data_IF_594761198248
#
_entry.id   IF_594761198248
#
_cell.length_a   1.000
_cell.length_b   1.000
_cell.length_c   1.000
_cell.angle_alpha   90.00
_cell.angle_beta   90.00
_cell.angle_gamma   90.00
#
_symmetry.space_group_name_H-M   'P 1'
#
loop_
_entity.id
_entity.type
_entity.pdbx_description
1 polymer ?
#
# COMPACT_ATOMS: atom_id res chain seq x y z
N UNK A 1 -52.22 -20.11 -45.01
CA UNK A 1 -50.90 -20.69 -44.08
C UNK A 1 -49.81 -20.38 -44.41
N UNK A 2 -48.84 -20.37 -44.77
CA UNK A 2 -47.85 -20.45 -44.73
C UNK A 2 -47.23 -19.28 -44.19
N UNK A 3 -47.58 -17.91 -45.00
CA UNK A 3 -47.11 -16.99 -44.07
C UNK A 3 -47.08 -16.44 -42.79
N UNK A 4 -48.71 -17.58 -42.11
CA UNK A 4 -48.85 -17.75 -41.09
C UNK A 4 -48.04 -18.22 -39.89
N UNK A 5 -47.67 -19.27 -40.66
CA UNK A 5 -46.26 -20.32 -39.54
C UNK A 5 -45.09 -19.25 -40.21
N UNK A 6 -45.23 -18.87 -41.04
CA UNK A 6 -43.39 -18.30 -40.94
C UNK A 6 -43.71 -16.90 -39.83
N UNK A 7 -44.92 -16.40 -39.85
CA UNK A 7 -44.85 -15.36 -38.64
C UNK A 7 -44.43 -15.94 -37.49
N UNK A 8 -45.39 -17.24 -36.98
CA UNK A 8 -45.19 -17.49 -35.87
C UNK A 8 -43.88 -18.53 -35.88
N UNK A 9 -42.99 -18.63 -36.74
CA UNK A 9 -42.10 -19.36 -36.56
C UNK A 9 -41.20 -17.66 -36.03
N UNK A 10 -41.13 -16.50 -36.71
CA UNK A 10 -39.98 -15.71 -36.26
C UNK A 10 -40.47 -14.76 -34.84
N UNK A 11 -41.95 -15.03 -34.00
CA UNK A 11 -42.20 -14.80 -32.65
C UNK A 11 -41.48 -15.88 -31.36
N UNK A 12 -41.03 -17.14 -32.48
CA UNK A 12 -40.35 -17.79 -31.86
C UNK A 12 -39.06 -17.81 -31.20
N UNK A 13 -38.56 -17.59 -32.37
CA UNK A 13 -36.96 -16.97 -32.12
C UNK A 13 -36.80 -15.54 -31.61
N UNK A 14 -37.78 -14.90 -31.35
CA UNK A 14 -37.25 -13.60 -30.79
C UNK A 14 -37.47 -13.71 -28.99
N UNK A 15 -37.79 -14.46 -28.59
CA UNK A 15 -38.17 -15.20 -27.07
C UNK A 15 -36.66 -16.17 -26.85
N UNK A 16 -35.93 -16.54 -27.96
CA UNK A 16 -34.12 -17.05 -27.55
C UNK A 16 -33.53 -15.78 -27.37
N UNK A 17 -33.69 -14.80 -27.66
CA UNK A 17 -32.97 -13.48 -27.37
C UNK A 17 -32.69 -12.52 -26.24
N UNK A 18 -31.68 -13.98 -24.94
CA UNK A 18 -31.79 -13.58 -23.52
C UNK A 18 -30.46 -13.47 -24.00
N UNK A 19 -29.55 -12.42 -24.59
CA UNK A 19 -28.18 -12.02 -25.35
C UNK A 19 -28.03 -10.50 -24.13
N UNK A 20 -28.60 -9.89 -23.58
CA UNK A 20 -27.88 -8.92 -22.29
C UNK A 20 -27.72 -9.30 -21.09
N UNK A 21 -26.73 -10.27 -20.22
CA UNK A 21 -26.28 -9.94 -19.41
C UNK A 21 -25.84 -8.53 -19.86
N UNK A 22 -26.71 -7.52 -18.77
CA UNK A 22 -26.56 -6.35 -18.35
C UNK A 22 -25.35 -6.14 -16.87
N UNK A 23 -24.20 -6.60 -17.54
CA UNK A 23 -23.20 -6.59 -16.29
C UNK A 23 -22.52 -4.62 -16.14
N UNK A 24 -23.18 -4.56 -14.35
CA UNK A 24 -23.00 -2.98 -13.90
C UNK A 24 -21.43 -2.98 -14.26
N UNK A 25 -20.62 -2.13 -14.86
CA UNK A 25 -19.59 -1.74 -15.28
C UNK A 25 -19.53 -0.40 -14.63
N UNK A 26 -18.30 -0.24 -13.18
CA UNK A 26 -18.02 0.82 -12.31
C UNK A 26 -17.12 1.80 -13.04
N UNK A 27 -16.54 3.13 -14.00
CA UNK A 27 -15.30 3.78 -13.60
C UNK A 27 -15.11 4.48 -12.68
N UNK A 28 -14.02 4.02 -12.44
CA UNK A 28 -12.92 5.01 -10.97
C UNK A 28 -12.16 5.74 -11.97
N UNK A 29 -12.55 7.38 -11.30
CA UNK A 29 -12.56 8.47 -11.93
C UNK A 29 -12.59 9.71 -10.91
N UNK A 30 -11.15 10.18 -10.41
CA UNK A 30 -11.24 11.19 -10.10
C UNK A 30 -11.70 12.73 -10.68
N UNK A 31 -12.81 13.14 -10.15
CA UNK A 31 -13.01 13.93 -10.40
C UNK A 31 -13.40 15.34 -9.25
N UNK A 32 -11.93 15.78 -8.89
CA UNK A 32 -11.93 16.17 -8.01
C UNK A 32 -11.69 18.24 -8.31
N UNK A 33 -11.64 18.65 -7.79
CA UNK A 33 -11.78 20.74 -7.59
C UNK A 33 -10.63 20.62 -6.93
N UNK A 34 -9.71 21.86 -7.73
CA UNK A 34 -8.75 22.85 -6.84
C UNK A 34 -9.26 23.31 -5.73
N UNK A 35 -9.01 22.86 -4.48
CA UNK A 35 -9.23 23.11 -2.74
C UNK A 35 -10.21 22.39 -2.39
N UNK A 36 -10.43 21.19 -3.22
CA UNK A 36 -10.92 20.23 -2.30
C UNK A 36 -10.09 19.30 -1.12
N UNK A 37 -10.41 19.44 -0.22
CA UNK A 37 -10.24 18.36 0.70
C UNK A 37 -10.74 17.45 1.57
N UNK A 38 -9.84 16.79 1.57
CA UNK A 38 -10.59 15.43 2.66
C UNK A 38 -10.08 14.93 3.77
N UNK A 39 -10.68 15.13 4.82
CA UNK A 39 -9.75 14.77 5.86
C UNK A 39 -9.97 12.95 6.24
N UNK A 40 -8.65 12.10 6.69
CA UNK A 40 -8.81 10.71 7.00
C UNK A 40 -8.42 10.57 8.65
N UNK A 41 -8.74 9.66 9.22
CA UNK A 41 -8.37 9.41 10.38
C UNK A 41 -7.98 7.45 9.78
N UNK A 42 -6.36 7.72 10.24
CA UNK A 42 -5.37 6.56 9.62
C UNK A 42 -5.25 5.83 11.13
N UNK A 43 -5.81 4.18 11.27
CA UNK A 43 -5.54 3.44 12.40
C UNK A 43 -4.71 2.49 12.16
N UNK A 44 -2.95 1.77 12.06
CA UNK A 44 -1.96 1.20 12.07
C UNK A 44 -2.05 0.38 13.51
N UNK A 45 -2.44 -0.72 13.29
CA UNK A 45 -2.42 -2.33 13.93
C UNK A 45 -1.33 -2.72 13.39
N UNK A 46 -0.24 -3.48 14.25
CA UNK A 46 0.40 -4.69 14.18
C UNK A 46 0.65 -5.28 15.58
N UNK A 47 0.64 -6.78 15.11
CA UNK A 47 0.46 -7.59 15.94
C UNK A 47 1.57 -9.12 15.23
N UNK A 48 2.26 -9.92 16.20
CA UNK A 48 2.83 -10.03 15.95
C UNK A 48 2.89 -11.19 17.03
N UNK A 49 2.80 -13.38 16.92
CA UNK A 49 2.67 -14.40 17.52
C UNK A 49 4.21 -15.10 17.45
N UNK A 50 4.25 -15.70 18.24
CA UNK A 50 5.31 -16.91 18.24
C UNK A 50 4.67 -18.13 19.05
N UNK A 51 4.26 -18.55 17.55
CA UNK A 51 3.59 -19.80 18.05
C UNK A 51 2.05 -19.76 17.81
N UNK A 52 0.88 -20.09 19.29
CA UNK A 52 -0.07 -19.23 19.19
C UNK A 52 -0.35 -17.70 20.18
N UNK A 53 1.26 -17.64 21.44
CA UNK A 53 0.89 -16.73 22.04
C UNK A 53 1.52 -15.10 21.45
N UNK A 54 0.53 -14.34 21.27
CA UNK A 54 0.12 -12.86 21.40
C UNK A 54 1.64 -11.84 21.57
N UNK A 55 2.72 -12.07 21.33
CA UNK A 55 3.91 -11.08 21.29
C UNK A 55 3.70 -9.73 21.47
N UNK A 56 3.42 -9.12 20.71
CA UNK A 56 3.34 -7.93 20.06
C UNK A 56 1.63 -7.69 19.89
N UNK A 57 0.91 -6.45 20.27
CA UNK A 57 -0.14 -5.77 19.82
C UNK A 57 -0.37 -3.77 20.10
N UNK A 58 0.30 -3.59 19.03
CA UNK A 58 0.63 -1.88 18.91
C UNK A 58 -0.28 -1.45 18.06
N UNK A 59 -1.06 -0.21 18.32
CA UNK A 59 -1.70 0.42 17.92
C UNK A 59 -1.48 1.78 17.64
N UNK A 60 -1.82 2.84 16.60
CA UNK A 60 -1.24 3.90 16.59
C UNK A 60 -2.51 4.59 15.37
N UNK A 61 -3.19 5.50 15.76
CA UNK A 61 -4.20 6.69 14.98
C UNK A 61 -3.39 7.80 15.09
N UNK A 62 -3.63 8.47 13.54
CA UNK A 62 -3.42 9.69 13.32
C UNK A 62 -4.62 10.60 12.48
N UNK A 63 -4.28 11.58 12.14
CA UNK A 63 -5.08 11.87 11.03
C UNK A 63 -4.20 12.70 9.83
N UNK A 64 -4.76 12.35 8.67
CA UNK A 64 -4.44 12.77 7.48
C UNK A 64 -5.17 14.30 6.48
N UNK A 65 -4.58 14.55 5.74
CA UNK A 65 -5.44 14.85 4.93
C UNK A 65 -5.00 15.39 3.69
N UNK A 66 -6.07 14.89 2.55
CA UNK A 66 -5.75 14.97 1.40
C UNK A 66 -6.06 16.46 0.53
N UNK A 67 -5.63 17.06 -0.03
CA UNK A 67 -5.94 18.29 -0.78
C UNK A 67 -5.54 17.95 -2.16
N UNK A 68 -6.57 18.82 -3.02
CA UNK A 68 -5.78 19.44 -4.20
C UNK A 68 -5.58 20.31 -4.60
N UNK A 69 -4.25 20.89 -4.62
CA UNK A 69 -3.49 21.60 -4.71
C UNK A 69 -3.53 22.60 -6.13
N UNK A 70 -3.99 22.16 -7.36
CA UNK A 70 -3.97 22.41 -8.31
C UNK A 70 -4.87 21.37 -9.95
N UNK A 71 -5.45 21.73 -10.51
CA UNK A 71 -6.28 21.00 -11.07
C UNK A 71 -6.02 21.50 -13.12
N UNK A 72 -5.52 20.83 -13.79
CA UNK A 72 -5.31 21.22 -15.15
C UNK A 72 -6.27 20.17 -15.80
N UNK A 73 -6.46 19.92 -17.09
CA UNK A 73 -7.24 19.69 -17.94
C UNK A 73 -6.98 17.91 -18.24
N UNK A 74 -5.30 17.36 -17.31
CA UNK A 74 -4.49 16.43 -17.90
C UNK A 74 -4.39 15.72 -16.32
N UNK A 75 -3.98 16.49 -15.59
CA UNK A 75 -3.49 16.29 -13.84
C UNK A 75 -4.20 16.70 -12.86
N UNK A 76 -4.22 16.45 -11.50
CA UNK A 76 -4.30 16.45 -10.30
C UNK A 76 -2.81 16.98 -9.50
N UNK A 77 -2.22 18.33 -9.02
CA UNK A 77 -1.26 18.19 -8.39
C UNK A 77 -1.76 17.95 -6.67
N UNK A 78 -1.27 17.12 -5.91
CA UNK A 78 -2.28 16.62 -4.81
C UNK A 78 -1.07 17.09 -3.80
N UNK A 79 -1.83 17.30 -2.30
CA UNK A 79 -1.53 17.45 -1.16
C UNK A 79 -1.21 15.96 -0.14
N UNK A 80 -0.89 15.59 0.32
CA UNK A 80 -0.95 14.79 1.56
C UNK A 80 -0.31 15.13 2.28
N UNK A 81 -0.56 15.05 3.68
CA UNK A 81 -0.08 15.60 4.85
C UNK A 81 -0.56 14.27 6.03
N UNK A 82 0.29 14.54 6.96
CA UNK A 82 -0.60 13.58 8.42
C UNK A 82 0.08 14.19 9.78
N UNK A 83 -1.21 14.17 10.37
CA UNK A 83 -0.60 14.88 11.58
C UNK A 83 0.12 14.12 12.66
N UNK A 84 1.63 14.49 13.11
CA UNK A 84 2.23 14.24 13.91
C UNK A 84 1.44 13.29 14.96
N UNK A 85 1.81 11.35 15.19
CA UNK A 85 1.35 10.88 16.39
C UNK A 85 2.02 11.77 17.06
N UNK A 86 1.23 11.43 18.65
CA UNK A 86 2.07 12.21 19.66
C UNK A 86 3.63 11.87 20.20
N UNK A 87 4.34 12.67 19.34
CA UNK A 87 6.18 12.54 20.13
C UNK A 87 6.50 11.72 21.37
N UNK A 88 5.45 12.49 22.43
CA UNK A 88 5.93 12.12 24.01
C UNK A 88 5.39 10.78 23.96
N UNK A 89 4.93 9.92 23.31
CA UNK A 89 4.92 8.58 23.89
C UNK A 89 6.01 7.72 23.16
N UNK A 90 6.83 8.06 22.29
CA UNK A 90 7.82 7.86 21.68
C UNK A 90 9.37 7.24 22.47
N UNK A 91 9.01 7.90 23.34
CA UNK A 91 10.75 7.74 24.55
C UNK A 91 11.44 7.96 23.92
N UNK A 92 11.60 8.44 23.04
CA UNK A 92 12.92 8.96 22.04
C UNK A 92 13.37 10.42 22.90
N UNK A 93 15.25 10.59 22.65
CA UNK A 93 15.82 11.72 23.24
C UNK A 93 15.13 12.83 22.79
N UNK A 94 15.13 13.70 23.66
CA UNK A 94 14.51 15.13 23.38
C UNK A 94 15.76 16.10 22.43
N UNK A 95 17.07 15.79 22.08
CA UNK A 95 17.85 16.12 21.06
C UNK A 95 17.26 15.62 19.89
N UNK A 96 16.11 14.59 19.53
CA UNK A 96 15.44 14.15 18.35
C UNK A 96 14.02 15.18 17.93
N UNK A 97 13.79 15.62 18.69
CA UNK A 97 12.43 16.14 18.51
C UNK A 97 12.78 17.13 17.56
N UNK A 98 13.15 17.84 17.24
CA UNK A 98 13.51 19.16 15.84
C UNK A 98 13.57 18.24 15.22
N UNK A 99 14.18 17.10 14.73
CA UNK A 99 14.43 16.37 13.47
C UNK A 99 13.07 15.62 13.37
N UNK A 100 12.37 15.18 14.01
CA UNK A 100 11.15 14.35 14.26
C UNK A 100 10.57 15.19 14.14
N UNK A 101 9.82 16.24 14.21
CA UNK A 101 8.80 17.42 14.08
C UNK A 101 8.90 17.86 12.67
N UNK A 102 10.37 18.02 12.00
CA UNK A 102 10.47 18.65 10.82
C UNK A 102 10.11 17.29 9.81
N UNK A 103 10.44 16.36 9.90
CA UNK A 103 9.97 15.15 9.12
C UNK A 103 8.36 15.41 9.10
N UNK A 104 7.99 14.96 10.39
CA UNK A 104 6.32 15.24 10.54
C UNK A 104 5.30 16.43 10.26
N UNK A 105 6.28 17.55 10.28
CA UNK A 105 5.56 18.54 9.43
C UNK A 105 5.54 18.38 8.19
N UNK A 106 6.35 17.27 7.04
CA UNK A 106 6.52 17.29 5.59
C UNK A 106 5.38 16.74 5.32
N UNK A 107 4.65 17.66 3.82
CA UNK A 107 3.66 17.41 3.27
C UNK A 107 4.37 16.90 1.91
N UNK A 108 3.47 15.33 1.70
CA UNK A 108 4.04 14.91 0.16
C UNK A 108 3.14 15.65 -0.75
N UNK A 109 4.15 16.22 -1.59
CA UNK A 109 3.52 16.87 -2.94
C UNK A 109 3.86 15.69 -4.06
N UNK A 110 2.47 15.56 -4.61
CA UNK A 110 2.34 14.56 -5.66
C UNK A 110 1.61 14.94 -6.90
N UNK A 111 1.61 14.26 -7.60
CA UNK A 111 0.95 14.60 -9.39
C UNK A 111 0.22 13.06 -9.92
N UNK A 112 -1.17 13.41 -9.88
CA UNK A 112 -2.08 12.35 -10.82
C UNK A 112 -2.19 12.82 -12.12
N UNK A 113 -2.47 11.97 -12.80
CA UNK A 113 -3.48 12.25 -14.47
C UNK A 113 -4.89 12.37 -14.14
N UNK A 114 -5.38 12.83 -15.07
CA UNK A 114 -6.68 13.27 -15.21
C UNK A 114 -8.14 11.93 -14.77
N UNK A 115 -7.48 10.99 -14.52
CA UNK A 115 -8.41 10.13 -14.52
C UNK A 115 -8.36 9.92 -12.44
N UNK A 116 -7.30 9.96 -12.36
CA UNK A 116 -6.50 10.03 -10.69
C UNK A 116 -5.62 9.25 -10.46
N UNK A 117 -4.94 8.56 -11.33
CA UNK A 117 -3.56 7.50 -11.24
C UNK A 117 -2.63 8.52 -10.89
N UNK A 118 -2.22 7.54 -9.86
CA UNK A 118 -0.90 8.32 -9.40
C UNK A 118 0.74 8.10 -10.74
N UNK A 119 1.21 9.25 -11.01
CA UNK A 119 2.16 9.54 -11.65
C UNK A 119 3.46 9.50 -10.80
N UNK A 120 4.03 10.50 -9.70
CA UNK A 120 5.27 10.55 -9.23
C UNK A 120 4.57 11.64 -7.90
N UNK A 121 6.01 11.52 -7.41
CA UNK A 121 6.50 12.61 -6.18
C UNK A 121 7.18 13.43 -6.62
N UNK A 122 6.58 14.77 -6.53
CA UNK A 122 7.16 15.81 -7.00
C UNK A 122 7.95 16.57 -6.12
N UNK A 123 8.22 16.67 -4.55
CA UNK A 123 9.02 16.66 -3.76
C UNK A 123 9.72 15.96 -3.05
N UNK A 124 10.14 14.85 -3.47
CA UNK A 124 11.12 13.45 -3.33
C UNK A 124 12.12 14.28 -2.64
N UNK A 125 12.66 15.05 -3.17
CA UNK A 125 14.20 15.20 -2.28
C UNK A 125 13.85 16.08 -1.22
N UNK A 126 13.09 16.56 -0.89
CA UNK A 126 12.73 17.93 0.01
C UNK A 126 12.82 16.66 1.42
N UNK A 127 11.74 15.04 0.76
CA UNK A 127 11.60 14.54 2.25
C UNK A 127 12.72 13.58 1.85
N UNK A 128 13.38 13.33 1.37
CA UNK A 128 14.95 12.88 1.30
C UNK A 128 16.12 13.41 2.14
N UNK A 129 15.67 14.64 1.78
CA UNK A 129 16.50 15.73 2.82
C UNK A 129 16.25 15.38 4.26
N UNK A 130 14.95 15.62 4.65
CA UNK A 130 14.42 15.16 5.88
C UNK A 130 14.67 14.34 6.12
N UNK A 131 14.78 12.62 6.02
CA UNK A 131 15.21 11.89 6.24
C UNK A 131 16.02 11.27 6.70
N UNK A 132 16.87 11.77 5.60
CA UNK A 132 18.52 11.70 6.25
C UNK A 132 18.87 12.25 7.14
N UNK A 133 18.27 13.65 7.48
CA UNK A 133 18.87 14.50 8.76
C UNK A 133 18.27 13.65 10.23
N UNK A 134 17.02 12.85 10.05
CA UNK A 134 16.54 12.28 10.65
C UNK A 134 17.18 11.43 11.14
N UNK A 135 17.44 10.31 10.45
CA UNK A 135 18.56 9.50 10.64
C UNK A 135 19.81 9.22 11.30
N UNK A 136 20.70 10.61 10.16
CA UNK A 136 21.81 11.17 11.24
C UNK A 136 21.82 11.78 12.40
N UNK A 137 20.48 11.99 12.86
CA UNK A 137 20.05 12.26 14.37
C UNK A 137 20.17 11.15 14.92
N UNK A 138 19.46 9.84 14.24
CA UNK A 138 19.49 8.96 15.46
C UNK A 138 20.85 8.14 15.28
N UNK A 139 20.93 8.29 14.48
CA UNK A 139 22.88 7.35 14.79
C UNK A 139 23.87 8.01 15.36
N UNK A 140 23.67 9.28 15.30
CA UNK A 140 24.52 10.15 16.40
C UNK A 140 26.06 10.21 16.24
N UNK A 141 26.66 10.90 16.62
CA UNK A 141 28.71 10.99 16.27
C UNK A 141 29.26 9.99 17.55
N UNK A 142 27.99 9.11 18.14
CA UNK A 142 28.55 7.96 19.69
C UNK A 142 28.49 6.61 18.92
N UNK A 143 27.82 6.08 17.38
CA UNK A 143 27.92 4.82 17.16
C UNK A 143 29.06 4.82 16.21
N UNK A 144 29.62 5.52 15.66
CA UNK A 144 31.17 5.39 14.95
C UNK A 144 32.42 5.00 16.47
N UNK A 145 32.03 5.27 17.73
CA UNK A 145 32.89 5.06 18.79
C UNK A 145 32.33 3.88 19.48
N UNK A 146 31.32 3.33 19.32
CA UNK A 146 30.73 2.65 20.20
C UNK A 146 31.74 0.84 19.17
N UNK A 147 32.13 -0.02 20.50
CA UNK A 147 32.12 -1.48 20.71
C UNK A 147 30.78 -2.31 20.76
N UNK A 148 29.62 -1.73 19.64
CA UNK A 148 28.42 -2.38 19.78
C UNK A 148 28.62 -3.68 18.83
N UNK A 149 26.89 -4.13 19.13
CA UNK A 149 26.72 -5.19 18.25
C UNK A 149 26.91 -5.06 16.76
N UNK A 150 27.22 -3.70 16.02
CA UNK A 150 26.94 -3.42 14.71
C UNK A 150 28.04 -2.61 14.55
N UNK A 151 29.09 -3.33 13.41
CA UNK A 151 30.07 -2.45 12.82
C UNK A 151 29.54 -1.27 12.10
N UNK A 152 30.48 -0.03 12.06
CA UNK A 152 29.79 1.08 11.55
C UNK A 152 29.92 1.06 10.16
N UNK A 153 30.64 -0.03 9.19
CA UNK A 153 30.44 -0.52 7.89
C UNK A 153 28.77 -0.68 7.91
N UNK A 154 28.27 -1.73 8.50
CA UNK A 154 26.37 -1.87 8.79
C UNK A 154 26.16 -1.03 8.69
N UNK A 155 26.25 -0.25 9.82
CA UNK A 155 25.59 1.17 10.20
C UNK A 155 25.08 1.90 8.94
N UNK A 156 26.15 2.43 7.95
CA UNK A 156 26.22 2.63 6.96
C UNK A 156 25.55 2.46 6.04
N UNK A 157 25.57 1.00 5.87
CA UNK A 157 25.08 0.28 4.61
C UNK A 157 23.42 0.47 5.21
N UNK A 158 23.02 0.03 6.08
CA UNK A 158 21.48 0.42 6.83
C UNK A 158 21.17 1.89 6.56
N UNK A 159 21.90 3.06 6.77
CA UNK A 159 21.35 4.37 6.56
C UNK A 159 21.52 4.42 4.97
N UNK A 160 22.73 4.02 4.01
CA UNK A 160 22.50 4.29 2.35
C UNK A 160 20.94 3.53 2.19
N UNK A 161 20.22 2.19 2.60
CA UNK A 161 19.18 1.92 2.34
C UNK A 161 18.26 2.58 2.94
N UNK A 162 18.31 2.87 3.81
CA UNK A 162 16.84 4.13 4.21
C UNK A 162 16.53 4.98 3.68
N UNK A 163 18.04 5.59 3.64
CA UNK A 163 17.53 6.93 2.37
C UNK A 163 17.87 7.01 0.93
N UNK A 164 17.71 5.65 0.28
CA UNK A 164 17.39 5.59 -0.84
C UNK A 164 16.18 6.18 -1.90
N UNK A 165 16.06 6.02 -2.86
CA UNK A 165 14.99 7.05 -3.42
C UNK A 165 13.97 5.65 -3.35
N UNK A 166 14.38 4.38 -3.79
CA UNK A 166 13.10 3.51 -3.34
C UNK A 166 12.35 3.03 -2.19
N UNK A 167 12.91 3.32 -0.97
CA UNK A 167 12.69 3.13 -0.04
C UNK A 167 11.62 4.45 0.64
N UNK A 168 12.48 5.23 0.33
CA UNK A 168 11.68 6.49 0.19
C UNK A 168 10.61 6.91 -0.02
N UNK A 169 10.45 6.58 -1.84
CA UNK A 169 9.27 6.45 -2.07
C UNK A 169 8.26 5.60 -1.68
N UNK A 170 8.73 4.26 -1.35
CA UNK A 170 8.11 3.20 -0.66
C UNK A 170 7.34 3.44 0.62
N UNK A 171 8.28 4.51 1.42
CA UNK A 171 7.30 4.59 2.64
C UNK A 171 5.91 5.79 2.74
N UNK A 172 6.37 6.83 1.62
CA UNK A 172 5.86 7.70 1.64
C UNK A 172 4.96 7.26 0.48
N UNK A 173 4.66 6.70 -0.40
CA UNK A 173 4.08 6.25 -1.49
C UNK A 173 2.65 5.34 -0.99
N UNK A 174 3.31 4.17 0.07
CA UNK A 174 2.23 3.09 0.48
C UNK A 174 0.55 3.36 0.49
N UNK A 175 0.15 4.68 1.04
CA UNK A 175 -1.03 5.32 1.75
C UNK A 175 -1.65 5.85 0.29
N UNK A 176 -0.85 6.43 -0.50
CA UNK A 176 -1.30 7.11 -1.73
C UNK A 176 -1.45 6.36 -2.61
N UNK A 177 -1.12 5.50 -2.90
CA UNK A 177 -0.94 3.80 -4.27
C UNK A 177 -2.61 3.52 -3.62
N UNK A 178 -2.73 3.19 -1.71
CA UNK A 178 -3.66 2.39 -1.74
C UNK A 178 -5.28 3.59 -2.10
N UNK A 179 -5.25 4.74 -1.45
CA UNK A 179 -5.88 6.30 -2.15
C UNK A 179 -6.59 5.80 -3.72
N UNK A 180 -5.07 5.55 -4.80
CA UNK A 180 -5.40 5.80 -6.05
C UNK A 180 -4.94 4.42 -6.47
N UNK A 181 -5.50 3.27 -6.04
CA UNK A 181 -5.55 2.11 -6.54
C UNK A 181 -6.47 2.00 -7.68
N UNK A 182 -7.69 1.93 -7.57
CA UNK A 182 -8.76 2.06 -8.47
C UNK A 182 -8.90 2.42 -9.80
N UNK A 183 -8.28 4.17 -9.68
CA UNK A 183 -8.43 5.08 -10.24
C UNK A 183 -7.54 4.63 -12.12
N UNK A 184 -8.12 4.93 -13.25
CA UNK A 184 -8.11 4.98 -14.40
C UNK A 184 -8.40 3.41 -15.15
N UNK A 185 -9.10 2.50 -14.13
CA UNK A 185 -10.05 1.39 -14.55
C UNK A 185 -11.64 1.72 -14.51
N UNK A 186 -12.18 0.51 -15.26
CA UNK A 186 -13.63 0.55 -15.42
C UNK A 186 -13.30 -1.18 -15.03
N UNK A 187 -14.13 -1.25 -13.80
CA UNK A 187 -14.54 -2.76 -12.92
C UNK A 187 -16.00 -3.12 -13.28
N UNK A 188 -16.37 -4.46 -13.90
CA UNK A 188 -17.31 -5.21 -14.25
C UNK A 188 -17.54 -5.68 -12.34
N UNK A 189 -18.74 -5.62 -12.12
CA UNK A 189 -19.71 -6.11 -11.26
C UNK A 189 -19.58 -7.16 -10.51
N UNK A 190 -18.95 -8.11 -9.87
CA UNK A 190 -18.78 -10.05 -9.65
C UNK A 190 -17.60 -10.12 -10.62
N UNK A 191 -17.27 -9.50 -11.41
CA UNK A 191 -16.17 -10.42 -12.10
C UNK A 191 -14.50 -9.76 -11.26
N UNK A 192 -14.11 -11.22 -11.42
CA UNK A 192 -12.88 -11.19 -11.08
C UNK A 192 -11.48 -10.61 -11.93
N UNK A 193 -10.90 -10.56 -11.66
CA UNK A 193 -10.11 -9.98 -12.32
C UNK A 193 -7.94 -10.96 -11.69
N UNK A 194 -7.90 -11.90 -12.87
CA UNK A 194 -6.20 -12.12 -11.90
C UNK A 194 -5.15 -11.37 -12.91
N UNK A 195 -4.66 -11.25 -12.03
CA UNK A 195 -2.82 -10.94 -12.88
C UNK A 195 -1.47 -10.97 -11.80
N UNK A 196 -0.52 -10.89 -12.17
CA UNK A 196 0.65 -10.87 -11.50
C UNK A 196 1.20 -9.41 -11.46
N UNK A 197 1.36 -8.88 -10.05
CA UNK A 197 1.85 -7.78 -9.79
C UNK A 197 3.18 -7.73 -9.14
N UNK A 198 4.52 -6.86 -9.48
CA UNK A 198 5.32 -6.73 -9.22
C UNK A 198 5.92 -5.75 -8.21
N UNK A 199 5.78 -6.00 -6.63
CA UNK A 199 5.81 -5.71 -6.23
C UNK A 199 7.51 -4.81 -5.87
N UNK A 200 7.69 -3.07 -6.17
CA UNK A 200 9.37 -3.37 -5.49
C UNK A 200 9.85 -3.44 -4.54
N UNK A 201 11.19 -3.55 -4.49
CA UNK A 201 12.29 -4.13 -3.85
C UNK A 201 12.53 -2.84 -3.05
N UNK A 202 11.99 -2.50 -1.56
CA UNK A 202 12.14 -1.23 -1.20
C UNK A 202 14.01 -1.61 -0.57
N UNK A 203 14.49 -2.29 -0.67
CA UNK A 203 16.10 -2.11 -0.44
C UNK A 203 17.09 -2.29 -1.87
N UNK A 204 16.52 -2.52 -2.67
CA UNK A 204 17.12 -2.75 -4.14
C UNK A 204 16.78 -4.25 -4.43
N UNK A 205 17.19 -3.94 -5.48
CA UNK A 205 17.17 -5.72 -6.47
C UNK A 205 15.86 -5.82 -7.42
N UNK A 206 15.79 -7.20 -7.57
CA UNK A 206 14.92 -7.60 -8.61
C UNK A 206 13.04 -7.58 -7.65
N UNK A 207 12.41 -7.23 -8.25
CA UNK A 207 10.78 -7.10 -7.57
C UNK A 207 10.12 -8.34 -6.93
N UNK A 208 9.40 -8.19 -6.50
CA UNK A 208 8.31 -9.48 -5.65
C UNK A 208 7.26 -9.50 -6.53
N UNK A 209 7.17 -11.00 -7.06
CA UNK A 209 5.49 -11.27 -7.58
C UNK A 209 4.70 -11.38 -7.15
N UNK A 210 3.54 -11.20 -6.81
CA UNK A 210 2.27 -11.72 -6.23
C UNK A 210 1.14 -11.56 -7.09
N UNK A 211 0.49 -13.02 -7.21
CA UNK A 211 -0.45 -13.31 -7.60
C UNK A 211 -1.77 -12.47 -7.24
N UNK A 212 -2.40 -11.82 -8.02
CA UNK A 212 -3.38 -11.18 -7.10
C UNK A 212 -4.71 -11.61 -7.93
N UNK A 213 -5.95 -11.33 -6.95
CA UNK A 213 -7.05 -11.68 -7.52
C UNK A 213 -8.08 -9.93 -7.27
N UNK A 214 -8.41 -9.65 -7.95
CA UNK A 214 -9.31 -8.00 -7.93
C UNK A 214 -10.61 -8.48 -8.04
N UNK A 215 -11.81 -7.96 -7.18
CA UNK A 215 -13.12 -7.82 -7.75
C UNK A 215 -13.97 -6.65 -7.57
N UNK A 216 -14.45 -5.94 -7.93
CA UNK A 216 -15.48 -5.24 -7.60
C UNK A 216 -16.92 -5.81 -7.04
N UNK A 217 -17.34 -5.80 -5.66
CA UNK A 217 -17.82 -7.02 -4.90
C UNK A 217 -19.25 -6.44 -4.72
N UNK A 218 -18.88 -4.66 -4.61
CA UNK A 218 -20.85 -3.93 -4.78
C UNK A 218 -20.80 -2.62 -5.16
N UNK A 219 -21.64 -2.11 -5.66
CA UNK A 219 -22.33 -1.23 -6.54
C UNK A 219 -23.31 -0.62 -6.34
N UNK A 220 -24.03 0.91 -5.66
CA UNK A 220 -24.97 1.12 -5.54
C UNK A 220 -24.76 2.43 -6.64
N UNK A 221 -25.44 2.49 -7.66
CA UNK A 221 -25.47 3.39 -8.73
C UNK A 221 -26.46 4.72 -8.21
N UNK A 222 -27.36 4.77 -6.87
CA UNK A 222 -27.93 5.69 -6.68
C UNK A 222 -26.97 6.42 -5.54
N UNK A 223 -26.31 6.12 -4.29
CA UNK A 223 -25.72 6.32 -3.75
C UNK A 223 -24.52 6.54 -4.00
N UNK A 224 -23.75 6.13 -5.40
CA UNK A 224 -22.39 6.27 -5.88
C UNK A 224 -21.63 5.37 -5.35
N UNK A 225 -21.61 4.50 -4.17
CA UNK A 225 -20.85 3.93 -4.02
C UNK A 225 -20.47 2.57 -4.06
N UNK A 226 -19.06 1.98 -4.08
CA UNK A 226 -18.75 0.99 -4.59
C UNK A 226 -17.40 0.05 -4.01
N UNK A 227 -17.79 -1.04 -3.61
CA UNK A 227 -16.61 -1.48 -2.63
C UNK A 227 -16.03 -2.51 -3.83
N UNK A 228 -14.31 -2.13 -3.70
CA UNK A 228 -13.53 -3.48 -4.39
C UNK A 228 -12.73 -4.29 -3.38
N UNK A 229 -12.54 -5.58 -3.49
CA UNK A 229 -11.59 -6.49 -2.98
C UNK A 229 -10.12 -6.59 -3.56
N UNK A 230 -9.41 -6.48 -3.19
CA UNK A 230 -8.26 -7.23 -3.57
C UNK A 230 -7.20 -8.15 -2.49
N UNK A 231 -7.37 -9.72 -2.96
CA UNK A 231 -6.52 -10.02 -2.68
C UNK A 231 -4.75 -10.69 -3.23
N UNK A 232 -4.43 -10.64 -2.65
CA UNK A 232 -2.96 -11.07 -2.89
C UNK A 232 -1.47 -11.79 -2.35
N UNK A 233 -1.05 -12.73 -3.08
CA UNK A 233 -0.20 -13.63 -2.35
C UNK A 233 1.06 -13.55 -3.13
N UNK A 234 2.19 -13.82 -2.71
CA UNK A 234 3.67 -12.86 -2.65
C UNK A 234 4.31 -14.54 -2.82
N UNK A 235 4.88 -14.39 -3.88
CA UNK A 235 5.43 -15.62 -4.36
C UNK A 235 6.87 -16.16 -3.27
N UNK A 236 6.63 -17.41 -2.86
CA UNK A 236 8.09 -17.35 -1.92
C UNK A 236 9.10 -17.67 -2.36
N UNK A 237 9.54 -18.05 -3.51
CA UNK A 237 10.65 -18.00 -3.71
C UNK A 237 11.59 -16.71 -3.84
N UNK A 238 10.27 -15.48 -4.36
CA UNK A 238 11.44 -14.49 -4.20
C UNK A 238 11.30 -14.16 -3.25
N UNK A 239 10.48 -14.08 -2.00
CA UNK A 239 10.53 -13.85 -0.86
C UNK A 239 11.99 -14.13 -0.35
N UNK A 240 12.06 -15.52 -0.51
CA UNK A 240 13.27 -15.91 -0.09
C UNK A 240 14.96 -15.37 -0.22
N UNK A 241 14.67 -15.07 -1.71
CA UNK A 241 15.62 -14.31 -2.90
C UNK A 241 15.67 -12.99 -2.58
N UNK A 242 14.91 -12.56 -1.94
CA UNK A 242 14.76 -11.00 -1.09
C UNK A 242 15.49 -11.08 0.37
N UNK A 243 15.07 -11.90 1.06
CA UNK A 243 15.70 -12.05 2.66
C UNK A 243 17.09 -12.42 1.94
N UNK A 244 18.00 -13.17 1.78
CA UNK A 244 19.16 -13.39 0.98
C UNK A 244 19.97 -12.39 0.75
N UNK A 245 19.41 -11.67 -0.51
CA UNK A 245 19.75 -10.42 -0.94
C UNK A 245 19.76 -9.40 -0.09
N UNK A 246 18.49 -9.27 1.00
CA UNK A 246 18.86 -8.38 2.03
C UNK A 246 20.16 -8.85 3.18
N UNK A 247 19.97 -9.92 3.72
CA UNK A 247 21.17 -10.24 4.34
C UNK A 247 22.67 -10.44 3.91
N UNK A 248 22.76 -10.43 2.56
CA UNK A 248 23.95 -10.12 1.76
C UNK A 248 24.89 -8.79 2.07
N UNK A 249 23.97 -7.94 1.66
CA UNK A 249 23.91 -6.31 2.11
C UNK A 249 24.20 -6.30 2.91
N UNK A 250 23.79 -6.60 4.02
CA UNK A 250 23.95 -6.27 5.48
C UNK A 250 25.58 -6.81 5.69
N UNK A 251 26.42 -7.50 4.92
CA UNK A 251 27.12 -8.26 5.24
C UNK A 251 26.90 -9.52 6.31
N UNK A 252 25.99 -9.85 6.77
CA UNK A 252 25.45 -11.21 7.05
C UNK A 252 25.80 -12.02 6.61
N UNK A 253 27.04 -12.86 6.82
CA UNK A 253 27.20 -14.53 6.29
C UNK A 253 27.39 -15.13 7.29
N UNK A 254 25.98 -15.52 6.97
CA UNK A 254 25.98 -16.97 8.52
C UNK A 254 25.11 -17.63 7.46
N UNK A 255 25.99 -19.28 7.77
CA UNK A 255 25.37 -20.46 7.39
C UNK A 255 24.16 -20.81 7.53
N UNK A 256 24.15 -20.69 8.63
CA UNK A 256 22.92 -21.34 9.38
C UNK A 256 22.03 -20.19 9.37
N UNK A 257 22.13 -18.97 9.29
CA UNK A 257 21.31 -18.24 8.10
C UNK A 257 21.00 -18.53 7.28
N UNK A 258 21.75 -19.16 6.35
CA UNK A 258 21.07 -18.86 4.68
C UNK A 258 20.53 -20.52 4.62
N UNK A 259 20.81 -21.34 5.35
CA UNK A 259 20.09 -22.63 5.95
C UNK A 259 18.92 -22.52 6.35
N UNK A 260 18.57 -21.80 7.55
CA UNK A 260 17.34 -21.11 7.85
C UNK A 260 16.54 -20.88 7.28
N UNK A 261 16.94 -20.07 5.95
CA UNK A 261 16.10 -18.91 4.87
C UNK A 261 15.34 -20.33 3.99
N UNK A 262 16.22 -21.19 3.10
CA UNK A 262 16.04 -21.86 2.41
C UNK A 262 14.73 -23.23 3.02
N UNK A 263 15.41 -23.53 4.08
CA UNK A 263 14.18 -24.59 5.43
C UNK A 263 12.65 -23.86 5.19
N UNK A 264 12.85 -22.43 6.04
CA UNK A 264 11.44 -21.97 6.09
C UNK A 264 10.29 -21.62 5.25
N UNK A 265 9.37 -21.93 5.47
CA UNK A 265 8.17 -21.60 4.84
C UNK A 265 7.98 -20.59 5.42
N UNK A 266 7.51 -19.60 3.66
CA UNK A 266 6.92 -18.54 3.62
C UNK A 266 5.67 -18.02 3.16
N UNK A 267 4.89 -17.54 3.56
CA UNK A 267 3.78 -17.18 3.25
C UNK A 267 3.22 -15.82 3.74
N UNK A 268 3.02 -14.83 2.87
CA UNK A 268 2.59 -13.69 2.68
C UNK A 268 1.67 -12.98 2.10
N UNK A 269 0.64 -12.50 2.47
CA UNK A 269 -0.62 -12.26 2.11
C UNK A 269 -1.09 -11.20 2.58
N UNK A 270 -2.47 -10.56 1.18
CA UNK A 270 -2.46 -8.95 1.53
C UNK A 270 -4.21 -9.60 1.40
N UNK A 271 -4.80 -8.84 2.06
CA UNK A 271 -6.18 -8.89 1.91
C UNK A 271 -6.90 -7.45 2.12
N UNK A 272 -7.10 -6.60 0.47
CA UNK A 272 -7.65 -5.19 1.48
C UNK A 272 -8.41 -5.21 0.73
N UNK A 273 -9.71 -4.17 1.32
CA UNK A 273 -10.85 -3.91 0.56
C UNK A 273 -11.07 -2.12 0.11
N UNK A 274 -11.59 -1.81 -0.85
CA UNK A 274 -11.14 -0.15 -0.78
C UNK A 274 -12.54 0.30 -1.24
N UNK A 275 -13.76 0.99 -0.04
CA UNK A 275 -14.75 1.63 -0.04
C UNK A 275 -14.97 3.00 -0.62
N UNK A 276 -15.61 3.24 -1.87
CA UNK A 276 -15.59 4.94 -2.46
C UNK A 276 -16.95 5.40 -2.65
N UNK A 277 -16.94 6.51 -2.47
CA UNK A 277 -17.70 7.13 -3.65
C UNK A 277 -17.13 7.30 -4.97
N UNK A 278 -17.59 6.43 -5.65
CA UNK A 278 -16.79 6.73 -7.32
C UNK A 278 -16.87 7.34 -8.08
N UNK A 279 -18.07 8.76 -8.14
CA UNK A 279 -17.92 9.98 -8.59
C UNK A 279 -18.83 10.75 -7.31
N UNK A 280 -18.05 11.46 -6.92
CA UNK A 280 -16.57 12.16 -7.44
C UNK A 280 -15.38 11.47 -7.34
N UNK A 281 -15.01 10.17 -6.96
CA UNK A 281 -14.13 9.75 -7.19
C UNK A 281 -13.26 9.79 -5.27
N UNK A 282 -14.20 9.93 -4.14
CA UNK A 282 -13.75 9.73 -2.99
C UNK A 282 -13.49 8.45 -2.41
N UNK A 283 -12.26 8.08 -1.60
CA UNK A 283 -12.39 7.14 -1.04
C UNK A 283 -12.72 7.49 0.57
N UNK A 284 -13.77 6.63 1.22
CA UNK A 284 -14.93 6.81 2.37
C UNK A 284 -14.19 5.80 3.10
N UNK A 285 -13.41 4.55 2.90
CA UNK A 285 -12.95 3.50 3.64
C UNK A 285 -11.75 2.76 3.18
N UNK A 286 -10.21 2.55 3.56
CA UNK A 286 -9.41 1.73 2.81
C UNK A 286 -9.09 1.09 3.73
N UNK A 287 -8.99 -0.80 4.12
CA UNK A 287 -8.85 -1.43 4.73
C UNK A 287 -8.01 -2.40 4.14
N UNK A 288 -6.27 -2.28 4.43
CA UNK A 288 -5.82 -3.27 4.36
C UNK A 288 -5.06 -4.15 4.80
N UNK A 289 -5.04 -5.65 4.78
CA UNK A 289 -3.97 -6.37 6.08
C UNK A 289 -3.41 -7.20 5.22
N UNK A 290 -1.54 -7.13 5.75
CA UNK A 290 -0.56 -7.99 5.72
C UNK A 290 -0.60 -8.87 6.53
N UNK A 291 -0.43 -10.19 6.21
CA UNK A 291 -0.19 -11.00 7.31
C UNK A 291 1.09 -11.76 6.41
N UNK A 292 2.00 -12.31 7.24
CA UNK A 292 3.38 -12.78 7.34
C UNK A 292 3.63 -14.05 8.36
N UNK A 293 3.59 -15.51 7.58
CA UNK A 293 3.41 -16.59 8.45
C UNK A 293 5.08 -17.19 7.85
N UNK A 294 5.73 -17.69 9.03
CA UNK A 294 6.97 -18.49 8.98
C UNK A 294 6.94 -19.24 9.53
N UNK A 295 7.26 -20.48 8.97
CA UNK A 295 7.19 -22.04 9.72
C UNK A 295 8.72 -22.81 9.49
N UNK A 296 9.30 -22.69 10.35
CA UNK A 296 10.29 -23.56 10.31
C UNK A 296 10.53 -25.06 11.13
N UNK A 297 11.29 -25.58 11.22
CA UNK A 297 11.25 -26.95 12.25
C UNK A 297 10.64 -26.53 13.43
N UNK A 298 11.52 -25.72 14.47
CA UNK A 298 10.90 -25.50 15.53
C UNK A 298 10.43 -24.28 15.97
N UNK A 299 10.40 -23.32 14.97
CA UNK A 299 9.80 -21.75 14.96
C UNK A 299 8.35 -21.48 14.06
N UNK A 300 7.14 -21.38 14.62
CA UNK A 300 6.27 -20.24 13.84
C UNK A 300 6.07 -19.02 14.34
N UNK A 301 6.11 -18.06 13.20
CA UNK A 301 6.07 -16.64 13.62
C UNK A 301 4.84 -16.33 13.11
N UNK A 302 3.64 -15.36 13.12
CA UNK A 302 3.34 -14.91 12.41
C UNK A 302 3.12 -13.36 12.65
N UNK A 303 3.13 -12.32 11.96
CA UNK A 303 2.96 -11.13 11.77
C UNK A 303 1.88 -10.41 11.05
N UNK A 304 0.85 -9.52 11.56
CA UNK A 304 0.22 -9.12 11.05
C UNK A 304 -0.24 -7.51 11.28
N UNK A 305 0.16 -6.78 9.93
CA UNK A 305 0.15 -4.99 9.91
C UNK A 305 -1.34 -4.94 9.40
N UNK A 306 -2.12 -4.15 9.44
CA UNK A 306 -3.05 -3.91 9.20
C UNK A 306 -3.54 -2.16 9.54
N UNK A 307 -3.69 -1.49 8.34
CA UNK A 307 -4.13 0.14 7.66
C UNK A 307 -5.44 -0.07 7.98
N UNK A 308 -5.91 1.07 8.41
CA UNK A 308 -7.59 1.28 8.29
C UNK A 308 -7.77 3.05 7.99
N UNK A 309 -7.98 3.65 6.37
CA UNK A 309 -8.16 4.57 6.64
C UNK A 309 -9.42 5.31 6.53
N UNK A 310 -9.74 6.19 7.01
CA UNK A 310 -10.83 6.19 6.93
C UNK A 310 -11.71 7.92 6.76
N UNK A 311 -12.74 8.32 5.64
CA UNK A 311 -12.95 9.27 5.44
C UNK A 311 -13.71 10.38 7.10
N UNK A 312 -13.52 11.13 7.02
CA UNK A 312 -14.03 12.12 8.41
C UNK A 312 -15.14 12.60 7.87
N UNK A 313 -16.44 12.34 8.51
CA UNK A 313 -17.83 12.86 8.32
C UNK A 313 -17.76 14.49 9.07
#
# INVERSE_FOLDING_TARGET
>A
MKKLCLLLFLLIISKANYAQTDTLYIPFIAYWETGDIYEFEATKIKRQWDGEILTKNDSITYNCILKVLEETDSSYLMSWKFDSPFLGELGLPMKLMGSIKGFFETEVIYKTNELGEFLEVINLEEIRSKTNNLIDSLIGDDIEKSDGALSANTVQQIKAMLTSDQMIQGLVLKEIQFIHMPFGYEYALNETIFYEEQLPNLFGGAPLRGDVELILLEADTIERKAALVRKMRINEEDTKSFLTGLFGRLQIDDIDLTEFIEKTTYQVKDDHSFEYIYNPGIPTLIKTNRETRLEAEDQKMRRQDILILRLKQ
#
